data_IF_672445010057
#
_entry.id   IF_672445010057
#
_cell.length_a   1.000
_cell.length_b   1.000
_cell.length_c   1.000
_cell.angle_alpha   90.00
_cell.angle_beta   90.00
_cell.angle_gamma   90.00
#
_symmetry.space_group_name_H-M   'P 1'
#
loop_
_entity.id
_entity.type
_entity.pdbx_description
1 polymer ?
#
# COMPACT_ATOMS: atom_id res chain seq x y z
N UNK A 1 -14.27 43.64 -65.48
CA UNK A 1 -13.98 43.35 -64.36
C UNK A 1 -14.42 41.91 -63.91
N UNK A 2 -14.50 40.73 -64.63
CA UNK A 2 -14.92 39.51 -64.35
C UNK A 2 -15.13 39.08 -62.87
N UNK A 3 -15.96 38.45 -62.64
CA UNK A 3 -16.60 37.86 -61.74
C UNK A 3 -16.04 36.53 -60.89
N UNK A 4 -14.54 36.33 -61.60
CA UNK A 4 -13.70 35.03 -61.42
C UNK A 4 -12.40 35.84 -60.59
N UNK A 5 -12.01 37.37 -60.85
CA UNK A 5 -11.10 38.18 -60.12
C UNK A 5 -11.61 38.62 -59.03
N UNK A 6 -12.55 38.67 -58.60
CA UNK A 6 -13.34 39.27 -57.21
C UNK A 6 -13.34 37.73 -56.31
N UNK A 7 -13.94 36.78 -56.96
CA UNK A 7 -13.77 35.44 -56.29
C UNK A 7 -12.22 35.25 -55.65
N UNK A 8 -10.97 35.46 -56.40
CA UNK A 8 -9.52 35.03 -56.15
C UNK A 8 -9.36 36.25 -54.69
N UNK A 9 -9.61 37.63 -54.68
CA UNK A 9 -9.43 38.75 -53.97
C UNK A 9 -10.03 37.73 -52.65
N UNK A 10 -11.37 37.61 -52.51
CA UNK A 10 -11.56 37.27 -51.34
C UNK A 10 -11.33 36.52 -50.74
N UNK A 11 -11.14 35.39 -51.84
CA UNK A 11 -9.95 34.10 -51.26
C UNK A 11 -9.06 34.24 -50.22
N UNK A 12 -8.37 35.41 -51.64
CA UNK A 12 -6.72 35.95 -50.78
C UNK A 12 -6.91 36.97 -49.36
N UNK A 13 -7.61 37.07 -49.45
CA UNK A 13 -7.98 38.13 -48.32
C UNK A 13 -8.56 37.37 -46.90
N UNK A 14 -9.15 36.24 -47.25
CA UNK A 14 -9.43 34.74 -46.17
C UNK A 14 -8.75 34.45 -45.58
N UNK A 15 -7.67 34.13 -46.67
CA UNK A 15 -6.15 33.35 -46.08
C UNK A 15 -5.48 34.51 -45.33
N UNK A 16 -5.19 35.89 -45.49
CA UNK A 16 -4.75 36.46 -45.23
C UNK A 16 -4.98 37.05 -43.79
N UNK A 17 -5.87 37.20 -43.62
CA UNK A 17 -7.20 36.93 -42.34
C UNK A 17 -6.52 36.02 -41.34
N UNK A 18 -6.92 34.68 -41.70
CA UNK A 18 -6.95 33.29 -41.05
C UNK A 18 -5.15 33.32 -41.23
N UNK A 19 -4.47 33.84 -42.01
CA UNK A 19 -2.88 33.53 -41.35
C UNK A 19 -2.35 34.41 -40.24
N UNK A 20 -3.09 35.66 -39.62
CA UNK A 20 -2.80 36.56 -39.16
C UNK A 20 -3.66 36.27 -37.65
N UNK A 21 -5.03 35.74 -37.61
CA UNK A 21 -5.67 35.52 -36.48
C UNK A 21 -5.01 33.83 -35.98
N UNK A 22 -4.71 33.14 -36.43
CA UNK A 22 -3.76 31.36 -35.92
C UNK A 22 -2.35 32.14 -34.99
N UNK A 23 -1.57 32.24 -35.21
CA UNK A 23 -0.95 32.86 -34.49
C UNK A 23 -1.21 33.72 -33.29
N UNK A 24 -2.11 34.64 -32.88
CA UNK A 24 -3.07 35.51 -32.27
C UNK A 24 -3.59 34.62 -31.02
N UNK A 25 -4.82 33.59 -31.32
CA UNK A 25 -5.01 32.42 -30.95
C UNK A 25 -4.05 31.67 -30.40
N UNK A 26 -2.79 31.24 -31.04
CA UNK A 26 -2.08 30.45 -30.26
C UNK A 26 -1.28 30.96 -29.32
N UNK A 27 -1.33 32.72 -29.07
CA UNK A 27 -0.59 32.82 -28.13
C UNK A 27 -1.76 33.36 -27.04
N UNK A 28 -2.89 33.30 -27.32
CA UNK A 28 -4.07 33.60 -26.26
C UNK A 28 -4.01 32.12 -25.54
N UNK A 29 -3.72 31.00 -26.67
CA UNK A 29 -3.84 29.89 -25.96
C UNK A 29 -2.64 29.14 -25.14
N UNK A 30 -1.33 29.98 -24.85
CA UNK A 30 -0.25 29.80 -24.41
C UNK A 30 -0.57 29.84 -22.85
N UNK A 31 -1.18 30.59 -22.54
CA UNK A 31 -0.85 30.60 -21.18
C UNK A 31 -2.06 29.59 -20.27
N UNK A 32 -3.00 29.37 -21.02
CA UNK A 32 -3.35 27.94 -20.58
C UNK A 32 -2.97 26.54 -20.91
N UNK A 33 -1.78 26.60 -22.00
CA UNK A 33 -1.11 25.46 -22.01
C UNK A 33 -0.39 25.15 -21.33
N UNK A 34 0.38 26.30 -20.38
CA UNK A 34 0.84 26.32 -19.83
C UNK A 34 0.52 26.03 -18.46
N UNK A 35 -0.68 25.93 -17.75
CA UNK A 35 -1.51 25.49 -16.59
C UNK A 35 -1.50 24.31 -16.93
N UNK A 36 -2.10 23.62 -18.29
CA UNK A 36 -2.29 22.07 -18.57
C UNK A 36 -0.75 21.59 -18.33
N UNK A 37 0.00 22.23 -19.08
CA UNK A 37 1.20 21.55 -19.02
C UNK A 37 1.41 21.51 -17.40
N UNK A 38 1.64 22.29 -16.10
CA UNK A 38 1.95 22.41 -14.89
C UNK A 38 1.25 21.73 -14.57
N UNK A 39 -0.06 21.38 -14.54
CA UNK A 39 -1.42 20.51 -13.58
C UNK A 39 -0.83 18.95 -14.15
N UNK A 40 -0.10 18.96 -15.64
CA UNK A 40 0.06 17.23 -15.78
C UNK A 40 1.35 17.05 -15.31
N UNK A 41 2.40 17.65 -15.15
CA UNK A 41 3.88 17.44 -14.17
C UNK A 41 3.42 18.06 -12.70
N UNK A 42 2.41 17.99 -12.34
CA UNK A 42 1.87 18.09 -11.18
C UNK A 42 1.83 16.36 -11.07
N UNK A 43 2.84 15.67 -10.71
CA UNK A 43 2.51 14.36 -10.03
C UNK A 43 1.24 14.23 -8.90
N UNK A 44 0.74 13.55 -9.06
CA UNK A 44 -0.57 13.47 -7.67
C UNK A 44 0.57 12.08 -6.86
N UNK A 45 1.50 12.78 -6.26
CA UNK A 45 2.51 11.72 -5.58
C UNK A 45 1.25 11.01 -4.43
N UNK A 46 1.23 9.57 -4.54
CA UNK A 46 0.70 9.30 -3.36
C UNK A 46 0.90 9.87 -1.51
N UNK A 47 0.12 10.25 -1.12
CA UNK A 47 -0.11 10.62 0.46
C UNK A 47 0.04 9.61 1.08
N UNK A 48 1.49 9.65 2.30
CA UNK A 48 1.04 8.52 2.99
C UNK A 48 0.30 8.68 4.30
N UNK A 49 -0.52 7.67 4.30
CA UNK A 49 -1.79 7.59 5.47
C UNK A 49 -1.09 7.49 6.64
N UNK A 50 -1.20 8.10 7.71
CA UNK A 50 -0.21 7.72 9.08
C UNK A 50 -1.14 6.57 10.01
N UNK A 51 -0.80 5.31 9.77
CA UNK A 51 -1.56 4.20 10.10
C UNK A 51 -0.55 2.65 10.80
N UNK A 52 -1.21 2.90 12.19
CA UNK A 52 -0.12 1.86 12.92
C UNK A 52 -0.25 0.63 13.44
N UNK A 53 0.09 -0.77 13.32
CA UNK A 53 -0.40 -1.74 13.35
C UNK A 53 -0.31 -1.54 14.94
N UNK A 54 -1.17 -2.89 15.70
CA UNK A 54 -1.50 -2.99 17.36
C UNK A 54 -0.27 -3.77 17.02
N UNK A 55 0.41 -3.39 18.52
CA UNK A 55 1.66 -3.76 18.87
C UNK A 55 1.74 -5.15 19.41
N UNK A 56 2.17 -6.47 19.24
CA UNK A 56 2.25 -7.45 19.18
C UNK A 56 3.28 -7.49 20.24
N UNK A 57 3.04 -8.30 21.41
CA UNK A 57 3.49 -8.60 22.75
C UNK A 57 3.18 -10.31 23.02
N UNK A 58 3.76 -10.84 21.97
CA UNK A 58 3.40 -12.26 22.00
C UNK A 58 2.28 -13.17 22.67
N UNK A 59 1.38 -12.50 23.21
CA UNK A 59 0.17 -12.88 24.17
C UNK A 59 -0.95 -12.53 23.98
N UNK A 60 -1.13 -11.65 22.62
CA UNK A 60 -2.09 -11.58 21.76
C UNK A 60 -2.87 -13.07 21.03
N UNK A 61 -4.31 -12.69 21.21
CA UNK A 61 -5.40 -13.77 20.62
C UNK A 61 -4.69 -13.47 18.99
N UNK A 62 -4.15 -12.74 18.03
CA UNK A 62 -4.22 -12.75 16.72
C UNK A 62 -2.91 -13.49 16.81
N UNK A 63 -2.21 -14.28 15.99
CA UNK A 63 -1.61 -15.06 15.24
C UNK A 63 -0.61 -14.24 14.84
N UNK A 64 0.92 -14.64 15.17
CA UNK A 64 1.68 -13.83 14.93
C UNK A 64 1.86 -13.51 12.87
N UNK A 65 1.03 -14.15 12.17
CA UNK A 65 0.84 -13.62 10.81
C UNK A 65 -0.36 -12.95 10.14
N UNK A 66 -1.45 -12.85 11.33
CA UNK A 66 -2.02 -11.59 10.91
C UNK A 66 -1.30 -10.55 11.57
N UNK A 67 -0.64 -10.48 12.42
CA UNK A 67 0.56 -9.26 12.87
C UNK A 67 0.96 -8.90 11.78
N UNK A 68 1.65 -9.42 10.98
CA UNK A 68 2.71 -9.63 10.18
C UNK A 68 2.26 -8.96 9.00
N UNK A 69 0.81 -9.56 8.43
CA UNK A 69 0.04 -9.16 7.45
C UNK A 69 -0.29 -7.18 7.43
N UNK A 70 -0.99 -6.95 8.70
CA UNK A 70 -1.04 -5.89 9.33
C UNK A 70 0.20 -4.61 9.10
N UNK A 71 1.18 -5.06 9.62
CA UNK A 71 2.46 -4.05 9.68
C UNK A 71 2.85 -3.95 8.65
N UNK A 72 3.03 -5.02 7.19
CA UNK A 72 2.93 -5.11 5.68
C UNK A 72 1.70 -3.69 5.28
N UNK A 73 0.69 -3.94 5.68
CA UNK A 73 -0.45 -3.23 5.09
C UNK A 73 -0.20 -1.81 6.04
N UNK A 74 0.54 -1.53 7.11
CA UNK A 74 0.59 -0.07 7.22
C UNK A 74 1.54 0.42 6.32
N UNK A 75 2.76 -0.71 6.42
CA UNK A 75 3.77 0.41 5.88
C UNK A 75 4.03 0.43 4.79
N UNK A 76 3.04 -0.04 3.41
CA UNK A 76 2.28 0.61 2.49
C UNK A 76 1.50 1.30 2.37
N UNK A 77 0.58 1.53 3.47
CA UNK A 77 -0.26 2.78 3.77
C UNK A 77 0.42 4.00 3.71
N UNK A 78 2.14 3.85 4.62
CA UNK A 78 2.99 4.88 4.51
C UNK A 78 3.64 5.13 3.58
N UNK A 79 3.78 4.60 2.70
CA UNK A 79 4.98 4.41 1.40
C UNK A 79 6.04 4.06 1.86
N UNK A 80 6.45 3.22 2.81
CA UNK A 80 7.58 2.54 3.44
C UNK A 80 7.94 1.31 2.24
N UNK A 81 8.78 1.97 1.29
CA UNK A 81 9.05 0.90 0.14
C UNK A 81 10.60 0.21 0.68
N UNK A 82 11.60 0.91 1.25
CA UNK A 82 12.53 -0.14 1.42
C UNK A 82 12.64 -0.72 2.37
N UNK A 83 13.50 -2.10 2.45
CA UNK A 83 13.14 -3.35 3.15
C UNK A 83 13.46 -2.74 4.61
N UNK A 84 14.86 -2.13 4.79
CA UNK A 84 15.54 -1.84 5.94
C UNK A 84 14.38 -0.70 7.15
N UNK A 85 13.98 0.21 6.03
CA UNK A 85 12.74 1.11 6.75
C UNK A 85 11.72 -0.14 7.26
N UNK A 86 11.22 -0.94 6.52
CA UNK A 86 9.78 -1.65 7.06
C UNK A 86 10.36 -2.27 8.05
N UNK A 87 11.46 -3.17 7.97
CA UNK A 87 12.15 -4.10 9.38
C UNK A 87 12.10 -3.32 10.35
N UNK A 88 12.94 -1.95 10.53
CA UNK A 88 12.61 -0.88 11.79
C UNK A 88 11.08 -0.89 12.04
N UNK A 89 10.46 -0.36 10.93
CA UNK A 89 9.11 -0.15 11.16
C UNK A 89 8.19 -1.12 12.16
N UNK A 90 8.18 -2.08 11.50
CA UNK A 90 7.59 -3.59 12.14
C UNK A 90 8.43 -3.77 13.65
N UNK A 91 9.76 -3.69 14.00
CA UNK A 91 10.47 -4.32 15.27
C UNK A 91 10.22 -3.25 15.87
N UNK A 92 10.04 -1.92 15.74
CA UNK A 92 9.64 -0.55 16.71
C UNK A 92 7.76 -1.20 16.97
N UNK A 93 7.35 -1.90 16.51
CA UNK A 93 5.72 -2.41 16.83
C UNK A 93 5.95 -3.76 17.46
N UNK A 94 6.91 -4.42 18.09
CA UNK A 94 6.75 -5.53 19.14
C UNK A 94 7.61 -5.14 20.32
N UNK A 95 6.84 -5.51 20.96
CA UNK A 95 6.97 -5.62 22.69
C UNK A 95 7.20 -6.62 23.52
N UNK A 96 7.42 -6.76 25.02
CA UNK A 96 8.10 -7.54 25.68
C UNK A 96 8.98 -8.57 25.23
N UNK A 97 9.11 -9.85 24.94
CA UNK A 97 9.67 -10.73 24.86
C UNK A 97 10.14 -10.36 23.02
N UNK A 98 9.01 -10.01 22.03
CA UNK A 98 9.60 -10.23 20.71
C UNK A 98 10.31 -8.65 20.74
N UNK A 99 10.30 -7.99 21.61
CA UNK A 99 10.85 -6.78 21.11
C UNK A 99 12.71 -6.74 21.60
N UNK A 100 12.49 -7.82 23.21
CA UNK A 100 14.02 -8.64 23.19
C UNK A 100 14.54 -9.22 22.24
N UNK A 101 13.91 -10.36 21.97
CA UNK A 101 14.58 -11.28 20.56
C UNK A 101 14.96 -10.40 19.53
N UNK A 102 13.80 -9.23 19.42
CA UNK A 102 14.30 -8.21 17.77
C UNK A 102 15.79 -7.79 18.07
N UNK A 103 15.48 -7.18 19.32
CA UNK A 103 16.83 -6.13 19.68
C UNK A 103 17.96 -7.10 19.96
N UNK A 104 17.84 -8.59 20.58
CA UNK A 104 19.01 -9.00 20.76
C UNK A 104 19.44 -10.06 19.74
N UNK A 105 18.71 -10.16 18.45
CA UNK A 105 19.10 -10.42 17.39
C UNK A 105 20.59 -10.12 16.32
N UNK A 106 20.25 -8.44 16.30
CA UNK A 106 21.43 -7.95 15.49
C UNK A 106 22.15 -7.77 16.69
N UNK A 107 22.59 -7.95 17.98
CA UNK A 107 23.94 -7.78 18.72
C UNK A 107 24.74 -9.26 18.11
N UNK A 108 23.96 -10.56 17.82
CA UNK A 108 24.88 -11.77 17.66
C UNK A 108 25.20 -11.44 16.22
N UNK A 109 24.56 -10.91 15.15
CA UNK A 109 25.24 -10.53 13.67
C UNK A 109 24.34 -9.41 13.06
N UNK A 110 25.30 -8.80 12.85
CA UNK A 110 25.51 -7.22 11.89
C UNK A 110 24.46 -7.06 10.76
N UNK A 111 24.22 -8.56 10.20
CA UNK A 111 23.67 -8.82 9.17
C UNK A 111 22.24 -9.04 9.60
N UNK A 112 21.63 -9.26 10.50
CA UNK A 112 20.20 -9.95 10.99
C UNK A 112 19.19 -10.12 10.20
N UNK A 113 18.63 -8.97 9.41
CA UNK A 113 17.66 -8.89 9.05
C UNK A 113 17.99 -8.35 7.64
N UNK A 114 18.47 -8.78 6.47
CA UNK A 114 19.31 -8.04 5.22
C UNK A 114 18.00 -7.75 4.13
N UNK A 115 16.77 -8.63 4.40
CA UNK A 115 15.45 -8.06 3.68
C UNK A 115 14.13 -8.60 4.70
N UNK A 116 12.58 -8.00 4.20
CA UNK A 116 11.64 -8.01 5.02
C UNK A 116 11.18 -9.74 4.89
N UNK A 117 11.62 -10.09 3.91
CA UNK A 117 11.64 -11.74 4.03
C UNK A 117 12.11 -12.47 4.37
N UNK A 118 13.78 -12.51 4.99
CA UNK A 118 14.06 -12.89 6.30
C UNK A 118 13.55 -12.78 7.64
N UNK A 119 13.17 -11.14 7.87
CA UNK A 119 12.60 -10.99 9.08
C UNK A 119 11.21 -11.64 9.17
N UNK A 120 10.10 -12.14 7.87
CA UNK A 120 9.24 -12.74 7.97
C UNK A 120 9.41 -14.50 8.47
N UNK A 121 10.32 -15.01 7.97
CA UNK A 121 10.93 -16.18 8.32
C UNK A 121 11.14 -16.68 9.81
N UNK A 122 12.25 -15.46 10.08
CA UNK A 122 12.71 -15.70 11.71
C UNK A 122 11.70 -15.64 12.61
N UNK A 123 10.80 -14.35 12.41
CA UNK A 123 9.88 -14.14 13.47
C UNK A 123 8.36 -14.75 13.60
N UNK A 124 8.53 -15.58 12.46
CA UNK A 124 7.35 -16.67 12.14
C UNK A 124 7.92 -17.83 12.75
N UNK A 125 9.35 -18.27 12.25
CA UNK A 125 10.25 -19.89 12.87
C UNK A 125 10.10 -18.81 14.77
N UNK A 126 10.26 -18.40 15.44
CA UNK A 126 10.24 -17.93 17.17
C UNK A 126 8.63 -18.18 16.97
N UNK A 127 7.85 -17.18 16.74
CA UNK A 127 6.62 -17.02 17.88
C UNK A 127 5.53 -17.58 16.89
N UNK A 128 5.69 -18.55 15.84
CA UNK A 128 4.81 -19.36 15.08
C UNK A 128 4.52 -20.77 15.91
N UNK A 129 3.17 -21.09 16.54
CA UNK A 129 3.30 -21.95 17.52
C UNK A 129 3.20 -23.15 16.32
N UNK A 130 4.43 -24.20 16.75
CA UNK A 130 4.51 -25.39 15.77
C UNK A 130 3.68 -25.94 15.36
N UNK A 131 2.58 -26.10 16.16
CA UNK A 131 1.44 -27.13 15.57
C UNK A 131 -0.05 -26.32 15.70
N UNK A 132 -0.19 -25.93 14.82
CA UNK A 132 -1.84 -25.04 14.80
C UNK A 132 -2.73 -26.20 14.31
N UNK A 133 -1.94 -27.52 13.68
CA UNK A 133 -2.85 -28.84 14.09
C UNK A 133 -3.20 -29.38 15.08
N UNK A 134 -2.40 -29.47 15.54
CA UNK A 134 -2.49 -30.25 17.46
C UNK A 134 -3.25 -29.18 18.13
N UNK A 135 -3.04 -27.57 18.09
CA UNK A 135 -3.91 -26.77 18.38
C UNK A 135 -5.15 -27.20 18.19
N UNK A 136 -5.30 -27.48 17.17
CA UNK A 136 -7.01 -27.15 15.83
C UNK A 136 -7.53 -28.49 16.49
N UNK A 137 -6.72 -29.44 16.80
CA UNK A 137 -7.42 -30.78 16.99
C UNK A 137 -7.46 -30.48 18.81
N UNK A 138 -6.60 -30.31 19.61
CA UNK A 138 -7.24 -30.29 21.00
C UNK A 138 -8.10 -29.21 21.12
N UNK A 139 -8.65 -28.15 20.27
CA UNK A 139 -9.84 -27.18 20.28
C UNK A 139 -11.16 -27.54 19.48
N UNK A 140 -10.82 -28.90 18.45
CA UNK A 140 -11.75 -29.32 18.07
C UNK A 140 -12.50 -30.39 19.02
N UNK A 141 -11.49 -31.30 19.68
CA UNK A 141 -11.73 -32.27 20.80
C UNK A 141 -12.39 -31.52 21.94
N UNK A 142 -12.04 -30.38 22.59
CA UNK A 142 -12.27 -29.57 23.50
C UNK A 142 -13.65 -29.11 23.20
N UNK A 143 -14.50 -28.85 22.28
CA UNK A 143 -15.80 -27.70 21.43
C UNK A 143 -16.88 -29.26 21.42
N UNK A 144 -17.30 -29.06 22.96
CA UNK A 144 -18.43 -30.19 23.04
C UNK A 144 -19.63 -29.40 22.63
N UNK A 145 -20.12 -29.72 22.34
CA UNK A 145 -22.02 -29.32 22.02
C UNK A 145 -22.74 -28.76 23.10
N UNK A 146 -22.75 -29.76 24.47
CA UNK A 146 -23.05 -29.48 25.52
C UNK A 146 -24.17 -28.70 25.70
N UNK A 147 -24.64 -27.54 26.28
CA UNK A 147 -25.97 -26.65 26.38
C UNK A 147 -25.85 -25.68 25.31
N UNK A 148 -25.42 -25.35 24.42
CA UNK A 148 -25.25 -24.78 23.07
C UNK A 148 -26.11 -25.35 22.19
N UNK A 149 -26.56 -24.14 21.17
CA UNK A 149 -27.54 -24.20 20.08
C UNK A 149 -26.73 -25.41 19.12
N UNK A 150 -27.27 -26.07 18.54
CA UNK A 150 -26.78 -26.81 17.19
C UNK A 150 -26.16 -25.80 16.05
N UNK A 151 -26.94 -24.60 16.26
CA UNK A 151 -26.58 -23.87 14.60
C UNK A 151 -25.36 -23.50 15.31
N UNK A 152 -25.34 -22.72 16.83
CA UNK A 152 -24.02 -22.02 17.56
C UNK A 152 -22.73 -23.07 17.75
N UNK A 153 -22.93 -24.27 17.66
CA UNK A 153 -22.15 -25.15 17.47
C UNK A 153 -21.69 -25.73 16.43
N UNK A 154 -22.12 -25.84 15.40
CA UNK A 154 -22.07 -25.80 14.32
C UNK A 154 -21.06 -24.32 13.31
N UNK A 155 -21.63 -23.51 13.78
CA UNK A 155 -20.90 -22.09 13.07
C UNK A 155 -19.46 -22.11 13.93
N UNK A 156 -19.18 -22.53 15.34
CA UNK A 156 -18.41 -22.27 15.70
C UNK A 156 -17.17 -23.19 15.11
N UNK A 157 -17.17 -24.42 14.95
CA UNK A 157 -16.74 -25.27 14.44
C UNK A 157 -16.15 -25.13 12.85
N UNK A 158 -17.21 -24.27 12.11
CA UNK A 158 -16.99 -24.34 10.48
C UNK A 158 -15.79 -23.23 10.78
N UNK A 159 -15.78 -22.09 12.01
CA UNK A 159 -14.92 -21.44 12.26
C UNK A 159 -13.46 -21.87 12.64
N UNK A 160 -12.93 -23.21 13.10
CA UNK A 160 -11.96 -23.68 12.61
C UNK A 160 -11.16 -24.03 11.62
#
# INVERSE_FOLDING_TARGET
>A
MSASKARIHEVAEFISKTHDELPREQAQNEPLNRIVESLSARSIQPRSIRMDPSKFDCTATRTIVHWILAAEQCAKAQIIEDDTRMVSYAVSHLRFKASEWAYSAPMADSETFPSRTIFKIKIRATYQPPNNEVLLQAHFFSLLQAQRSMQDYVQEMHSL
#
